data_IF_978497884041
#
_entry.id   IF_978497884041
#
_cell.length_a   1.000
_cell.length_b   1.000
_cell.length_c   1.000
_cell.angle_alpha   90.00
_cell.angle_beta   90.00
_cell.angle_gamma   90.00
#
_symmetry.space_group_name_H-M   'P 1'
#
loop_
_entity.id
_entity.type
_entity.pdbx_description
1 polymer ?
#
# COMPACT_ATOMS: atom_id res chain seq x y z
N UNK A 1 -2.34 20.05 -26.03
CA UNK A 1 -1.00 20.82 -25.15
C UNK A 1 -0.63 19.55 -24.07
N UNK A 2 0.29 19.37 -23.77
CA UNK A 2 1.22 18.52 -22.40
C UNK A 2 -0.03 17.42 -22.05
N UNK A 3 -0.05 16.36 -23.11
CA UNK A 3 -0.18 15.03 -22.28
C UNK A 3 0.73 14.88 -21.60
N UNK A 4 1.41 15.15 -20.41
CA UNK A 4 2.84 14.43 -19.39
C UNK A 4 2.77 13.38 -18.89
N UNK A 5 2.93 12.13 -20.11
CA UNK A 5 3.17 10.48 -19.39
C UNK A 5 4.11 10.75 -18.30
N UNK A 6 3.53 11.02 -17.34
CA UNK A 6 4.57 10.47 -16.19
C UNK A 6 4.00 8.88 -16.06
N UNK A 7 4.67 8.22 -16.65
CA UNK A 7 5.27 6.68 -16.08
C UNK A 7 5.96 6.53 -14.79
N UNK A 8 5.23 7.03 -13.87
CA UNK A 8 5.73 6.48 -12.57
C UNK A 8 5.28 5.19 -12.70
N UNK A 9 6.84 4.44 -12.24
CA UNK A 9 7.17 3.21 -12.06
C UNK A 9 6.68 3.07 -10.60
N UNK A 10 5.44 2.44 -10.67
CA UNK A 10 4.83 2.11 -9.60
C UNK A 10 5.35 1.04 -8.82
N UNK A 11 5.55 0.96 -7.66
CA UNK A 11 6.30 0.12 -7.52
C UNK A 11 5.56 -0.50 -6.44
N UNK A 12 5.13 -1.69 -6.95
CA UNK A 12 4.05 -2.45 -6.07
C UNK A 12 5.24 -3.37 -5.40
N UNK A 13 4.79 -3.42 -3.89
CA UNK A 13 5.56 -4.36 -2.96
C UNK A 13 4.36 -5.10 -2.07
N UNK A 14 4.70 -6.29 -2.13
CA UNK A 14 4.01 -7.59 -1.17
C UNK A 14 4.18 -6.67 0.56
N UNK A 15 3.16 -6.87 1.35
CA UNK A 15 3.28 -7.18 2.22
C UNK A 15 2.36 -7.61 3.32
N UNK A 16 2.50 -8.03 4.69
CA UNK A 16 1.44 -8.13 5.41
C UNK A 16 1.01 -7.24 6.35
N UNK A 17 -0.33 -7.04 6.13
CA UNK A 17 -0.76 -6.21 7.07
C UNK A 17 -0.88 -6.73 8.74
N UNK A 18 -0.05 -6.01 9.45
CA UNK A 18 0.27 -5.99 10.92
C UNK A 18 -0.81 -5.17 12.00
N UNK A 19 -0.79 -4.10 11.34
CA UNK A 19 -2.29 -3.65 12.38
C UNK A 19 -3.48 -2.96 11.53
N UNK A 20 -4.24 -2.62 11.75
CA UNK A 20 -5.61 -2.04 10.98
C UNK A 20 -5.90 -0.61 12.15
N UNK A 21 -5.74 0.51 11.45
CA UNK A 21 -6.19 1.70 12.53
C UNK A 21 -7.64 2.34 11.42
N UNK A 22 -8.38 1.52 11.18
CA UNK A 22 -9.19 1.99 10.50
C UNK A 22 -9.17 2.68 8.81
N UNK A 23 -8.44 3.90 8.98
CA UNK A 23 -8.02 4.46 7.61
C UNK A 23 -6.83 4.45 6.88
N UNK A 24 -6.00 4.07 8.16
CA UNK A 24 -4.33 3.62 7.69
C UNK A 24 -4.55 2.19 8.49
N UNK A 25 -3.21 1.45 7.42
CA UNK A 25 -2.75 0.09 7.40
C UNK A 25 -1.26 0.10 7.70
N UNK A 26 -0.76 -0.78 8.92
CA UNK A 26 0.51 -0.70 9.21
C UNK A 26 1.03 -2.04 8.44
N UNK A 27 1.52 -1.90 7.41
CA UNK A 27 1.68 -3.28 6.52
C UNK A 27 3.11 -3.55 6.69
N UNK A 28 3.94 -4.70 7.03
CA UNK A 28 5.32 -5.21 7.47
C UNK A 28 5.67 -5.65 5.87
N UNK A 29 6.74 -5.41 5.09
CA UNK A 29 7.38 -6.03 4.27
C UNK A 29 7.83 -6.96 4.46
N UNK A 30 8.36 -7.82 3.43
CA UNK A 30 10.27 -9.11 3.61
C UNK A 30 10.79 -8.49 3.99
N UNK A 31 11.37 -7.21 4.11
CA UNK A 31 12.60 -6.59 4.76
C UNK A 31 12.45 -5.95 6.11
N UNK A 32 11.24 -6.34 6.68
CA UNK A 32 11.17 -6.27 7.86
C UNK A 32 10.90 -4.39 8.13
N UNK A 33 10.57 -3.83 7.12
CA UNK A 33 10.45 -2.54 7.30
C UNK A 33 8.81 -2.46 7.23
N UNK A 34 8.58 -1.09 8.08
CA UNK A 34 6.91 -0.51 8.54
C UNK A 34 6.85 -0.06 7.83
N UNK A 35 5.48 0.21 6.64
CA UNK A 35 5.12 1.20 6.31
C UNK A 35 3.50 1.66 6.67
N UNK A 36 3.07 2.92 6.80
CA UNK A 36 2.10 3.27 6.83
C UNK A 36 1.42 3.06 5.36
N UNK A 37 0.22 2.76 5.29
CA UNK A 37 -0.56 2.48 4.26
C UNK A 37 -2.00 3.05 4.19
N UNK A 38 -2.45 4.02 2.77
CA UNK A 38 -4.10 4.33 3.51
C UNK A 38 -4.66 3.44 2.18
N UNK A 39 -6.21 3.51 2.82
CA UNK A 39 -6.64 2.77 1.15
C UNK A 39 -7.22 3.52 0.15
N UNK A 40 -6.86 3.12 -0.69
CA UNK A 40 -7.03 3.95 -2.27
C UNK A 40 -8.55 3.32 -3.13
N UNK A 41 -9.14 4.21 -2.85
CA UNK A 41 -10.85 3.26 -4.05
C UNK A 41 -11.89 3.09 -2.80
N UNK A 42 -12.74 2.48 -3.08
CA UNK A 42 -14.20 1.98 -2.29
C UNK A 42 -13.96 0.33 -2.18
N UNK A 43 -14.01 0.14 -0.83
CA UNK A 43 -13.78 -1.30 -0.33
C UNK A 43 -12.23 -2.03 -0.40
N UNK A 44 -11.67 -2.19 0.52
CA UNK A 44 -10.40 -3.19 0.94
C UNK A 44 -11.03 -3.55 1.61
N UNK A 45 -11.85 -4.73 2.11
CA UNK A 45 -11.45 -5.64 3.29
C UNK A 45 -10.43 -6.30 3.16
N UNK A 46 -9.14 -5.51 3.98
CA UNK A 46 -8.16 -5.95 4.84
C UNK A 46 -8.16 -6.45 6.30
N UNK A 47 -7.50 -7.39 6.62
CA UNK A 47 -7.67 -7.35 7.83
C UNK A 47 -6.20 -7.58 8.51
N UNK A 48 -5.96 -7.89 9.55
CA UNK A 48 -4.65 -7.71 10.32
C UNK A 48 -3.94 -9.37 10.05
N UNK A 49 -3.09 -9.70 9.43
CA UNK A 49 -2.61 -11.30 8.85
C UNK A 49 -3.11 -11.56 7.50
N UNK A 50 -3.05 -10.16 6.75
CA UNK A 50 -3.34 -10.73 5.31
C UNK A 50 -2.63 -9.94 4.75
N UNK A 51 -2.27 -10.65 3.58
CA UNK A 51 -1.30 -10.09 3.11
C UNK A 51 -1.68 -9.18 1.91
N UNK A 52 -1.25 -8.19 1.18
CA UNK A 52 -1.79 -7.02 0.53
C UNK A 52 -0.26 -6.82 -0.13
N UNK A 53 -0.83 -5.96 -1.55
CA UNK A 53 0.01 -5.83 -2.45
C UNK A 53 0.22 -4.16 -2.05
N UNK A 54 1.16 -3.43 -1.84
CA UNK A 54 1.16 -1.54 -1.15
C UNK A 54 1.62 -1.06 -2.56
N UNK A 55 0.89 -0.22 -2.89
CA UNK A 55 1.73 0.71 -4.53
C UNK A 55 2.55 1.85 -3.34
N UNK A 56 3.83 2.03 -3.75
CA UNK A 56 4.26 3.39 -2.81
C UNK A 56 4.24 4.04 -3.79
N UNK A 57 4.24 5.16 -3.23
CA UNK A 57 3.62 6.49 -3.60
C UNK A 57 4.78 7.57 -3.43
N UNK A 58 5.58 8.05 -4.18
CA UNK A 58 6.51 9.38 -3.69
C UNK A 58 6.27 10.86 -3.45
#
# INVERSE_FOLDING_TARGET
MTTRREREQQVVVEGRVVADFGREFLVELADRRQLVCTRKGKKQDATCGDFVEVRLTG
#
